data_IF_000043443774
#
_entry.id   IF_000043443774
#
_cell.length_a   1.000
_cell.length_b   1.000
_cell.length_c   1.000
_cell.angle_alpha   90.00
_cell.angle_beta   90.00
_cell.angle_gamma   90.00
#
_symmetry.space_group_name_H-M   'P 1'
#
loop_
_entity.id
_entity.type
_entity.pdbx_description
1 polymer ?
#
# COMPACT_ATOMS: atom_id res chain seq x y z
N UNK A 1 -8.89 2.34 -14.02
CA UNK A 1 -8.40 1.37 -12.71
C UNK A 1 -8.51 3.03 -12.17
N UNK A 2 -9.47 3.60 -10.81
CA UNK A 2 -9.32 4.30 -10.39
C UNK A 2 -8.47 4.16 -9.13
N UNK A 3 -7.56 5.60 -9.50
CA UNK A 3 -6.66 5.48 -8.51
C UNK A 3 -7.27 6.22 -6.82
N UNK A 4 -7.12 5.56 -5.70
CA UNK A 4 -8.10 6.09 -4.86
C UNK A 4 -6.66 6.87 -3.71
N UNK A 5 -5.76 6.61 -3.40
CA UNK A 5 -5.08 6.50 -2.90
C UNK A 5 -3.18 6.57 -3.11
N UNK A 6 -2.84 7.73 -2.63
CA UNK A 6 -1.36 8.15 -2.63
C UNK A 6 -0.47 7.67 -1.37
N UNK A 7 0.41 7.35 -1.50
CA UNK A 7 1.63 6.84 -0.08
C UNK A 7 2.37 7.52 -0.64
N UNK A 8 2.60 8.54 -0.11
CA UNK A 8 4.12 9.76 0.16
C UNK A 8 5.03 8.62 0.70
N UNK A 9 6.61 8.73 0.55
CA UNK A 9 7.63 8.16 1.33
C UNK A 9 8.58 9.23 1.59
N UNK A 10 9.53 9.11 2.26
CA UNK A 10 10.69 10.05 3.34
C UNK A 10 11.72 9.99 1.89
N UNK A 11 11.90 9.31 0.85
CA UNK A 11 12.73 9.53 0.28
C UNK A 11 12.16 10.41 -0.83
N UNK A 12 11.22 10.79 -1.31
CA UNK A 12 11.06 11.56 -1.94
C UNK A 12 10.01 10.39 -3.07
N UNK A 13 10.03 9.27 -3.02
CA UNK A 13 9.16 8.42 -3.87
C UNK A 13 7.78 8.48 -3.29
N UNK A 14 6.82 8.28 -4.46
CA UNK A 14 5.33 7.84 -3.96
C UNK A 14 4.49 6.38 -4.61
N UNK A 15 3.40 5.97 -3.91
CA UNK A 15 3.10 4.90 -4.19
C UNK A 15 1.96 4.85 -4.79
N UNK A 16 1.12 4.76 -6.01
CA UNK A 16 -0.01 4.91 -6.30
C UNK A 16 -1.14 3.55 -6.08
N UNK A 17 -2.23 3.56 -4.91
CA UNK A 17 -3.36 2.65 -4.96
C UNK A 17 -4.20 2.78 -5.37
N UNK A 18 -4.70 1.37 -6.05
CA UNK A 18 -5.86 1.18 -6.77
C UNK A 18 -6.98 0.79 -5.46
N UNK A 19 -8.03 1.42 -5.70
CA UNK A 19 -9.11 0.58 -4.78
C UNK A 19 -9.32 -0.64 -4.03
N UNK A 20 -9.02 -2.12 -5.25
CA UNK A 20 -9.30 -3.15 -4.58
C UNK A 20 -7.69 -3.49 -4.31
N UNK A 21 -6.83 -2.83 -3.94
CA UNK A 21 -5.15 -3.08 -3.83
C UNK A 21 -5.74 -2.97 -2.33
N UNK A 22 -4.62 -4.23 -1.45
CA UNK A 22 -5.34 -4.54 -0.30
C UNK A 22 -3.58 -3.45 0.39
N UNK A 23 -3.99 -2.56 1.63
CA UNK A 23 -3.41 -1.79 2.36
C UNK A 23 -3.93 -2.86 3.99
N UNK A 24 -2.36 -3.34 4.44
CA UNK A 24 -1.91 -3.82 5.73
C UNK A 24 -1.05 -3.26 6.68
N UNK A 25 -1.14 -3.47 7.75
CA UNK A 25 -0.41 -2.88 9.06
C UNK A 25 -0.19 -3.95 9.90
N UNK A 26 0.83 -3.83 10.69
CA UNK A 26 1.35 -4.87 11.78
C UNK A 26 2.96 -4.50 12.36
N UNK A 27 2.79 -4.64 13.90
CA UNK A 27 4.03 -4.73 14.89
C UNK A 27 5.18 -5.39 14.50
N UNK A 28 4.95 -6.34 14.18
CA UNK A 28 5.76 -7.94 13.59
C UNK A 28 5.80 -8.51 12.95
N UNK A 29 6.39 -8.66 11.67
CA UNK A 29 6.54 -9.77 10.58
C UNK A 29 6.55 -10.96 10.84
N UNK A 30 5.71 -12.16 10.67
CA UNK A 30 4.98 -11.72 9.51
C UNK A 30 2.93 -11.15 10.02
N UNK A 31 2.95 -10.99 11.12
CA UNK A 31 1.51 -10.78 11.84
C UNK A 31 0.99 -9.89 11.10
N UNK A 32 -0.58 -9.65 10.60
CA UNK A 32 -1.12 -8.75 9.87
C UNK A 32 -2.70 -8.59 11.35
N UNK A 33 -2.36 -7.13 11.99
CA UNK A 33 -2.87 -6.75 12.46
C UNK A 33 -4.17 -6.15 12.06
N UNK A 34 -4.40 -5.67 11.27
CA UNK A 34 -5.34 -4.89 10.63
C UNK A 34 -5.12 -4.85 8.66
N UNK A 35 -5.95 -5.16 7.94
CA UNK A 35 -6.07 -5.17 6.31
C UNK A 35 -7.23 -4.53 5.71
N UNK A 36 -7.44 -4.00 5.14
CA UNK A 36 -8.58 -3.07 4.62
C UNK A 36 -8.05 -3.09 2.59
N UNK A 37 -9.28 -2.90 1.95
CA UNK A 37 -9.16 -2.40 0.37
C UNK A 37 -8.61 -0.61 0.64
N UNK A 38 -8.28 -0.35 -1.24
CA UNK A 38 -8.13 0.92 -0.99
C UNK A 38 -9.46 1.74 -0.96
N UNK A 39 -10.37 1.36 -1.50
CA UNK A 39 -11.97 2.10 -1.30
C UNK A 39 -12.44 1.56 -0.03
N UNK A 40 -11.92 1.04 1.09
CA UNK A 40 -12.64 0.63 2.19
C UNK A 40 -11.80 1.80 3.24
N UNK A 41 -10.69 2.07 2.81
CA UNK A 41 -9.59 2.76 3.52
C UNK A 41 -10.16 4.17 2.99
N UNK A 42 -10.34 4.27 1.77
CA UNK A 42 -10.59 6.21 1.47
C UNK A 42 -12.09 6.24 1.78
N UNK A 43 -12.74 5.69 1.95
CA UNK A 43 -14.24 5.91 1.85
C UNK A 43 -14.89 6.08 3.45
N UNK A 44 -14.35 4.60 4.10
CA UNK A 44 -15.09 4.68 5.39
C UNK A 44 -14.19 4.76 6.54
N UNK A 45 -12.91 4.42 6.37
CA UNK A 45 -11.92 4.46 7.47
C UNK A 45 -10.63 5.44 7.68
N UNK A 46 -10.83 6.49 6.52
CA UNK A 46 -9.55 7.38 6.15
C UNK A 46 -8.78 7.61 7.45
N UNK A 47 -9.36 8.48 8.38
CA UNK A 47 -9.04 9.26 9.70
C UNK A 47 -8.04 7.65 10.34
N UNK A 48 -8.93 6.68 10.62
CA UNK A 48 -8.07 5.35 10.87
C UNK A 48 -6.77 5.21 10.49
N UNK A 49 -6.87 4.81 8.53
CA UNK A 49 -5.73 4.78 7.92
C UNK A 49 -4.64 5.27 8.53
N UNK A 50 -4.85 6.81 8.64
CA UNK A 50 -3.73 8.32 8.92
C UNK A 50 -3.35 7.78 10.12
N UNK A 51 -4.34 7.37 10.86
CA UNK A 51 -4.12 7.06 12.33
C UNK A 51 -2.91 5.73 12.77
N UNK A 52 -3.05 4.72 12.06
CA UNK A 52 -2.24 3.44 11.86
C UNK A 52 -1.37 3.37 11.50
N UNK A 53 -0.93 4.68 10.85
CA UNK A 53 0.55 5.42 10.60
C UNK A 53 1.75 4.86 11.70
N UNK A 54 0.88 5.95 13.02
CA UNK A 54 1.33 6.25 14.55
C UNK A 54 1.02 4.67 15.23
N UNK A 55 0.39 4.24 15.19
CA UNK A 55 -0.35 2.98 15.71
C UNK A 55 0.74 1.28 16.08
N UNK A 56 1.40 1.59 14.53
CA UNK A 56 2.07 -0.04 13.54
C UNK A 56 3.57 0.71 13.24
N UNK A 57 4.09 -0.41 13.52
CA UNK A 57 5.30 -0.49 12.92
C UNK A 57 5.38 -0.47 11.49
N UNK A 58 4.82 -0.58 10.41
CA UNK A 58 4.80 -1.41 9.07
C UNK A 58 3.92 -1.44 8.35
N UNK A 59 3.60 -0.64 7.05
CA UNK A 59 2.59 -0.47 6.15
C UNK A 59 2.66 -1.37 5.19
N UNK A 60 2.04 -2.59 4.68
CA UNK A 60 2.08 -3.19 3.43
C UNK A 60 1.24 -2.89 2.33
N UNK A 61 1.52 -2.93 1.09
CA UNK A 61 0.36 -2.41 0.13
C UNK A 61 0.93 -4.05 -1.35
N UNK A 62 -0.44 -4.42 -1.44
CA UNK A 62 -0.01 -5.80 -1.90
C UNK A 62 -1.77 -5.30 -3.24
N UNK A 63 -1.04 -5.77 -4.50
CA UNK A 63 -1.81 -5.45 -5.51
C UNK A 63 -3.11 -6.63 -5.77
N UNK A 64 -3.96 -6.08 -5.90
CA UNK A 64 -5.15 -7.05 -6.64
C UNK A 64 -4.82 -7.30 -7.46
N UNK A 65 -4.65 -7.32 -9.07
CA UNK A 65 -3.91 -7.81 -10.14
C UNK A 65 -2.39 -7.55 -10.21
N UNK A 66 -1.85 -8.80 -10.72
CA UNK A 66 -0.36 -8.64 -10.61
C UNK A 66 -0.33 -7.89 -11.99
N UNK A 67 -0.91 -8.03 -12.87
CA UNK A 67 -0.51 -7.39 -13.80
C UNK A 67 0.20 -5.96 -14.04
N UNK A 68 -0.67 -5.00 -12.89
CA UNK A 68 -0.29 -3.64 -12.46
C UNK A 68 0.76 -3.75 -11.73
N UNK A 69 2.09 -3.22 -12.53
CA UNK A 69 3.00 -3.13 -12.28
C UNK A 69 3.20 -2.23 -10.55
N UNK A 70 3.72 -3.00 -9.91
CA UNK A 70 4.10 -1.85 -8.79
C UNK A 70 6.16 -2.64 -8.12
N UNK A 71 6.50 -1.43 -8.43
CA UNK A 71 7.93 -1.28 -8.42
C UNK A 71 8.32 -0.22 -7.10
N UNK A 72 9.36 -0.64 -6.40
CA UNK A 72 9.73 0.49 -5.30
C UNK A 72 11.60 0.29 -5.41
N UNK A 73 12.52 1.24 -5.65
CA UNK A 73 14.05 1.19 -5.39
C UNK A 73 14.42 0.05 -6.51
N UNK A 74 13.74 -0.13 -7.55
CA UNK A 74 14.18 -0.76 -8.58
C UNK A 74 14.21 -2.59 -8.20
N UNK A 75 13.13 -2.69 -7.28
CA UNK A 75 12.71 -4.21 -6.87
C UNK A 75 10.99 -4.24 -7.83
N UNK A 76 10.91 -5.03 -8.16
CA UNK A 76 9.43 -5.49 -8.96
C UNK A 76 8.83 -6.73 -7.83
N UNK A 77 7.55 -6.10 -7.02
CA UNK A 77 6.65 -6.90 -5.46
C UNK A 77 5.60 -6.93 -6.84
N UNK A 78 5.10 -6.25 -7.76
CA UNK A 78 3.89 -7.11 -8.59
C UNK A 78 4.54 -6.61 -9.57
N UNK A 79 4.35 -8.22 -10.97
CA UNK A 79 4.48 -8.07 -11.80
C UNK A 79 3.83 -9.47 -12.82
N UNK A 80 3.06 -9.43 -13.73
CA UNK A 80 3.00 -10.77 -14.38
C UNK A 80 3.28 -10.43 -16.09
N UNK A 81 3.90 -11.14 -16.63
CA UNK A 81 3.75 -11.56 -17.67
C UNK A 81 4.08 -12.77 -18.21
N UNK A 82 4.13 -13.10 -19.59
CA UNK A 82 4.12 -14.42 -19.74
C UNK A 82 4.58 -15.72 -19.66
N UNK A 83 5.99 -15.37 -19.01
CA UNK A 83 6.79 -16.08 -17.81
C UNK A 83 6.99 -16.70 -16.66
N UNK A 84 6.20 -15.23 -15.87
CA UNK A 84 6.78 -15.13 -14.78
C UNK A 84 5.68 -14.44 -13.99
N UNK A 85 4.78 -15.12 -12.93
CA UNK A 85 3.77 -14.18 -11.94
C UNK A 85 4.03 -13.48 -10.27
N UNK A 86 4.82 -12.49 -10.41
CA UNK A 86 5.11 -11.87 -8.77
C UNK A 86 3.73 -11.10 -8.36
N UNK A 87 3.44 -11.28 -7.25
CA UNK A 87 2.44 -10.45 -6.40
C UNK A 87 2.78 -10.58 -4.91
N UNK A 88 4.03 -10.03 -5.08
CA UNK A 88 4.49 -10.11 -3.39
C UNK A 88 3.63 -8.46 -3.12
N UNK A 89 3.69 -8.75 -1.43
CA UNK A 89 3.46 -7.57 -0.96
C UNK A 89 4.63 -6.57 -0.70
N UNK A 90 4.35 -5.14 -1.12
CA UNK A 90 5.75 -3.86 -0.83
C UNK A 90 5.72 -3.66 0.96
N UNK A 91 6.64 -3.73 1.76
CA UNK A 91 6.95 -3.44 2.92
C UNK A 91 7.66 -2.54 3.08
N UNK A 92 6.74 -1.59 3.78
CA UNK A 92 8.30 -0.43 4.31
C UNK A 92 7.59 0.19 5.85
N UNK A 93 8.53 0.70 6.49
CA UNK A 93 8.57 1.42 8.06
C UNK A 93 7.31 2.09 7.38
N UNK A 94 6.26 2.69 8.77
CA UNK A 94 5.07 4.07 8.87
C UNK A 94 6.05 4.98 8.91
N UNK A 95 6.51 4.74 9.88
CA UNK A 95 8.16 6.13 10.31
C UNK A 95 8.40 6.60 8.57
N UNK A 96 8.45 5.87 7.95
CA UNK A 96 8.80 6.15 6.18
C UNK A 96 8.15 7.24 5.37
N UNK A 97 6.88 6.55 6.26
CA UNK A 97 5.63 7.01 5.22
C UNK A 97 5.35 8.72 6.00
N UNK A 98 5.51 9.61 4.68
CA UNK A 98 5.09 11.13 4.96
C UNK A 98 3.69 11.10 5.45
N UNK A 99 2.82 10.99 4.56
CA UNK A 99 1.48 11.06 4.13
C UNK A 99 1.11 10.16 3.24
N UNK A 100 -0.68 10.37 3.43
CA UNK A 100 -1.34 9.24 2.86
C UNK A 100 -2.41 10.27 1.87
N UNK A 101 -2.50 10.41 1.20
CA UNK A 101 -3.60 11.65 0.34
C UNK A 101 -4.84 10.87 -0.64
N UNK A 102 -5.68 10.88 -0.22
CA UNK A 102 -6.90 10.71 -0.79
C UNK A 102 -6.71 11.66 -2.18
N UNK A 103 -6.84 10.76 -3.22
CA UNK A 103 -6.85 11.31 -4.82
C UNK A 103 -8.41 11.83 -4.85
N UNK A 104 -8.87 11.72 -4.38
CA UNK A 104 -10.94 12.62 -5.00
C UNK A 104 -11.86 12.82 -4.21
N UNK A 105 -10.91 13.92 -3.17
CA UNK A 105 -11.31 15.10 -2.04
C UNK A 105 -11.51 16.58 -2.80
#
# INVERSE_FOLDING_TARGET
MDMVLKVCISDGSEIIVDGFDKISFYNELPNIDVTNSGYSWQRESYNELINNLINYNFISIKRHDSKDRLEYRNHTFAFENSNFKGNEPLIVQTKSVTTIIDMYK
#
